data_IF_697999924958
#
_entry.id   IF_697999924958
#
_cell.length_a   1.000
_cell.length_b   1.000
_cell.length_c   1.000
_cell.angle_alpha   90.00
_cell.angle_beta   90.00
_cell.angle_gamma   90.00
#
_symmetry.space_group_name_H-M   'P 1'
#
loop_
_entity.id
_entity.type
_entity.pdbx_description
1 polymer ?
#
# COMPACT_ATOMS: atom_id res chain seq x y z
N UNK A 1 13.81 -18.63 -30.26
CA UNK A 1 13.21 -19.25 -29.33
C UNK A 1 13.71 -18.76 -28.01
N UNK A 2 14.47 -17.73 -27.61
CA UNK A 2 14.77 -17.59 -26.47
C UNK A 2 14.68 -17.84 -25.22
N UNK A 3 15.26 -19.27 -24.73
CA UNK A 3 15.18 -19.45 -23.40
C UNK A 3 14.86 -18.67 -21.70
N UNK A 4 14.26 -19.01 -21.19
CA UNK A 4 14.56 -18.77 -19.43
C UNK A 4 13.47 -17.50 -18.68
N UNK A 5 12.34 -18.01 -18.67
CA UNK A 5 11.44 -17.61 -18.04
C UNK A 5 12.58 -17.28 -16.40
N UNK A 6 12.99 -16.63 -15.96
CA UNK A 6 13.55 -16.25 -14.28
C UNK A 6 12.66 -16.52 -13.77
N UNK A 7 12.60 -16.74 -12.67
CA UNK A 7 11.20 -16.74 -11.53
C UNK A 7 11.36 -15.62 -11.72
N UNK A 8 10.07 -14.54 -11.71
CA UNK A 8 9.69 -13.02 -10.37
C UNK A 8 9.83 -14.03 -9.49
N UNK A 9 11.20 -13.04 -8.68
CA UNK A 9 11.49 -12.97 -7.38
C UNK A 9 9.85 -12.00 -6.77
N UNK A 10 8.97 -12.97 -6.36
CA UNK A 10 7.45 -12.28 -5.63
C UNK A 10 7.98 -11.54 -4.08
N UNK A 11 8.20 -10.79 -3.49
CA UNK A 11 8.56 -10.96 -2.13
C UNK A 11 7.06 -10.17 -1.54
N UNK A 12 7.21 -10.33 -0.09
CA UNK A 12 6.48 -9.92 0.93
C UNK A 12 6.93 -8.80 1.49
N UNK A 13 6.30 -7.70 2.07
CA UNK A 13 6.76 -6.65 2.69
C UNK A 13 5.49 -6.52 3.91
N UNK A 14 5.90 -7.03 5.21
CA UNK A 14 5.44 -6.12 6.11
C UNK A 14 5.27 -4.89 6.49
N UNK A 15 4.87 -4.54 7.45
CA UNK A 15 5.04 -3.22 8.21
C UNK A 15 5.85 -2.35 8.97
N UNK A 16 7.21 -3.41 9.25
CA UNK A 16 8.40 -2.91 9.69
C UNK A 16 8.99 -2.46 8.29
N UNK A 17 8.79 -3.55 7.52
CA UNK A 17 9.99 -3.27 6.27
C UNK A 17 9.25 -2.07 5.10
N UNK A 18 8.49 -2.23 5.23
CA UNK A 18 7.23 -0.54 4.50
C UNK A 18 8.24 0.34 5.49
N UNK A 19 7.91 0.76 6.70
CA UNK A 19 8.31 1.83 7.27
C UNK A 19 9.61 2.26 6.99
N UNK A 20 10.48 1.01 7.11
CA UNK A 20 12.22 1.27 6.53
C UNK A 20 12.20 2.24 5.16
N UNK A 21 11.35 1.28 4.05
CA UNK A 21 11.58 1.94 3.16
C UNK A 21 10.67 3.30 2.33
N UNK A 22 9.99 3.17 2.96
CA UNK A 22 9.33 4.23 2.67
C UNK A 22 9.10 5.86 4.06
N UNK A 23 9.02 7.11 4.14
CA UNK A 23 9.08 7.99 4.73
C UNK A 23 7.95 8.42 5.62
N UNK A 24 6.51 7.77 5.24
CA UNK A 24 5.37 7.41 5.40
C UNK A 24 5.31 7.02 6.61
N UNK A 25 4.72 8.07 7.93
CA UNK A 25 4.37 7.61 9.42
C UNK A 25 2.85 8.02 9.33
N UNK A 26 2.19 7.20 10.57
CA UNK A 26 0.88 8.14 11.29
C UNK A 26 0.77 9.35 11.13
N UNK A 27 -0.27 10.32 10.51
CA UNK A 27 -1.42 9.49 9.90
C UNK A 27 -1.58 9.02 8.88
N UNK A 28 -0.59 8.98 7.90
CA UNK A 28 -0.70 9.10 6.14
C UNK A 28 -0.05 8.17 5.98
N UNK A 29 0.53 7.04 6.84
CA UNK A 29 1.28 5.75 6.35
C UNK A 29 -0.08 4.84 6.00
N UNK A 30 -0.31 4.83 4.17
CA UNK A 30 -1.69 4.22 3.63
C UNK A 30 -1.78 2.62 2.94
N UNK A 31 -0.54 2.11 3.78
CA UNK A 31 -0.26 0.91 3.11
C UNK A 31 -0.26 0.09 4.29
N UNK A 32 -0.55 -1.42 4.68
CA UNK A 32 -0.46 -2.08 5.87
C UNK A 32 0.62 -3.61 5.27
N UNK A 33 0.77 -3.76 4.18
CA UNK A 33 1.45 -4.96 3.71
C UNK A 33 1.60 -4.47 2.16
N UNK A 34 3.03 -5.29 1.90
CA UNK A 34 2.89 -5.60 0.14
C UNK A 34 3.14 -6.78 -0.19
N UNK A 35 1.62 -7.45 -0.71
CA UNK A 35 1.38 -8.99 -0.91
C UNK A 35 2.98 -9.80 -2.02
N UNK A 36 2.57 -8.78 -3.15
CA UNK A 36 3.62 -9.21 -4.14
C UNK A 36 4.51 -7.64 -4.69
N UNK A 37 5.61 -8.24 -4.49
CA UNK A 37 6.54 -7.30 -5.16
C UNK A 37 7.16 -8.18 -7.02
N UNK A 38 6.92 -7.53 -7.57
CA UNK A 38 7.81 -7.74 -8.91
C UNK A 38 8.66 -6.90 -9.07
N UNK A 39 10.23 -6.55 -8.49
CA UNK A 39 11.43 -5.54 -9.04
C UNK A 39 11.17 -4.66 -10.31
N UNK A 40 11.10 -3.44 -10.51
CA UNK A 40 11.34 -2.89 -11.24
C UNK A 40 9.62 -2.86 -12.30
N UNK A 41 8.84 -3.90 -12.65
CA UNK A 41 7.63 -4.08 -12.66
C UNK A 41 6.11 -3.88 -12.46
N UNK A 42 6.06 -4.42 -10.98
CA UNK A 42 4.94 -4.37 -10.57
C UNK A 42 4.78 -4.64 -8.95
N UNK A 43 3.76 -3.94 -8.22
CA UNK A 43 3.44 -4.05 -6.94
C UNK A 43 2.15 -4.24 -6.62
N UNK A 44 1.62 -5.12 -5.51
CA UNK A 44 0.19 -5.62 -5.46
C UNK A 44 0.16 -5.21 -3.39
N UNK A 45 0.02 -3.96 -3.26
CA UNK A 45 -0.50 -3.13 -2.00
C UNK A 45 -1.75 -3.72 -1.48
N UNK A 46 -1.72 -3.64 0.31
CA UNK A 46 -3.06 -3.77 1.02
C UNK A 46 -3.22 -3.07 1.66
N UNK A 47 -4.23 -1.81 1.64
CA UNK A 47 -4.82 -1.31 2.87
C UNK A 47 -5.94 -1.85 3.39
N UNK A 48 -5.92 -2.74 4.84
CA UNK A 48 -7.53 -2.61 5.73
C UNK A 48 -7.99 -1.40 6.13
N UNK A 49 -8.77 -1.03 5.78
CA UNK A 49 -10.18 0.20 5.74
C UNK A 49 -11.11 -0.17 7.25
N UNK A 50 -10.74 0.67 8.16
CA UNK A 50 -11.18 0.31 10.13
C UNK A 50 -12.13 1.96 10.04
N UNK A 51 -13.30 1.35 10.56
CA UNK A 51 -13.85 2.49 11.49
C UNK A 51 -13.21 3.31 12.27
N UNK A 52 -11.91 2.59 13.18
CA UNK A 52 -11.06 3.57 13.64
C UNK A 52 -10.07 4.22 13.08
N UNK A 53 -10.20 4.85 11.87
CA UNK A 53 -9.01 5.37 10.89
C UNK A 53 -9.59 7.02 11.34
N UNK A 54 -8.74 8.14 12.07
CA UNK A 54 -9.35 9.55 12.14
C UNK A 54 -10.30 10.10 11.07
N UNK A 55 -9.73 10.01 10.05
CA UNK A 55 -10.40 10.89 8.90
C UNK A 55 -12.50 10.33 8.73
N UNK A 56 -12.07 8.88 9.57
CA UNK A 56 -14.16 9.12 9.31
C UNK A 56 -14.38 9.80 9.80
N UNK A 57 -14.15 10.67 11.11
CA UNK A 57 -14.62 11.36 12.36
C UNK A 57 -15.16 12.50 11.03
N UNK A 58 -14.52 12.57 9.68
CA UNK A 58 -15.10 14.26 8.97
C UNK A 58 -15.51 13.59 7.27
N UNK A 59 -15.22 12.44 7.62
CA UNK A 59 -15.97 11.75 6.05
C UNK A 59 -16.47 10.31 6.15
N UNK A 60 -17.78 10.35 6.16
CA UNK A 60 -18.39 11.59 6.54
C UNK A 60 -19.30 11.10 8.09
N UNK A 61 -19.79 12.50 9.13
CA UNK A 61 -19.86 11.76 10.32
C UNK A 61 -21.31 10.42 10.75
N UNK A 62 -21.71 10.75 9.87
CA UNK A 62 -22.76 9.21 9.81
C UNK A 62 -22.87 8.43 8.64
N UNK A 63 -21.64 8.37 8.06
CA UNK A 63 -22.03 7.47 6.25
C UNK A 63 -20.23 8.01 6.39
N UNK A 64 -19.14 6.53 7.44
CA UNK A 64 -18.12 6.37 6.62
C UNK A 64 -17.76 5.87 5.79
N UNK A 65 -16.95 6.94 4.63
CA UNK A 65 -16.40 6.94 3.35
C UNK A 65 -15.11 6.57 3.20
N UNK A 66 -14.04 5.77 2.37
CA UNK A 66 -12.86 5.77 2.50
C UNK A 66 -12.79 6.77 1.28
N UNK A 67 -12.23 8.19 1.48
CA UNK A 67 -11.67 9.57 1.05
C UNK A 67 -10.91 8.42 -0.46
N UNK A 68 -11.30 8.63 -2.08
CA UNK A 68 -11.30 8.42 -2.86
C UNK A 68 -9.78 8.84 -3.04
N UNK A 69 -9.27 10.28 -2.58
CA UNK A 69 -7.77 10.84 -2.89
C UNK A 69 -6.40 9.87 -1.46
N UNK A 70 -7.01 9.24 -0.63
CA UNK A 70 -6.54 8.46 0.08
C UNK A 70 -5.87 7.07 -0.30
N UNK A 71 -7.48 6.57 -1.59
CA UNK A 71 -7.07 5.12 -2.29
C UNK A 71 -5.86 5.57 -2.85
N UNK A 72 -6.04 6.85 -3.99
CA UNK A 72 -5.22 7.75 -4.75
C UNK A 72 -3.45 7.32 -4.34
N UNK A 73 -3.70 7.78 -2.75
CA UNK A 73 -1.84 7.84 -1.64
C UNK A 73 -1.97 6.73 -1.59
N UNK A 74 -2.61 5.39 -1.17
CA UNK A 74 -2.28 4.25 -0.77
C UNK A 74 -1.62 3.75 -2.28
N UNK A 75 -1.80 3.98 -3.59
CA UNK A 75 -1.66 3.27 -4.70
C UNK A 75 -0.33 4.06 -5.09
N UNK A 76 -0.20 5.32 -4.70
CA UNK A 76 0.99 5.97 -4.77
C UNK A 76 2.16 5.37 -3.81
N UNK A 77 1.95 5.48 -2.36
CA UNK A 77 2.95 4.51 -1.87
C UNK A 77 3.09 3.21 -2.43
N UNK A 78 2.58 2.42 -2.74
CA UNK A 78 2.67 1.11 -2.92
C UNK A 78 3.44 1.22 -4.33
N UNK A 79 3.41 1.71 -5.03
CA UNK A 79 4.64 2.13 -6.64
C UNK A 79 5.61 2.57 -5.84
N UNK A 80 5.65 3.25 -4.30
CA UNK A 80 7.32 4.33 -4.02
C UNK A 80 7.71 2.57 -2.91
N UNK A 81 7.68 1.75 -2.98
CA UNK A 81 7.71 0.11 -2.22
C UNK A 81 8.52 -0.34 -3.40
N UNK A 82 8.21 -0.40 -4.41
CA UNK A 82 8.89 -0.88 -5.95
C UNK A 82 9.78 -0.04 -5.79
#
# INVERSE_FOLDING_TARGET
MSEASEKEIVETLDIEQIIEAIPHRYPFLMIDRVLDVVPDESALGLKNVTINENYFQGHFPRRPVMPGVLIIEAMAQTAAVL
#
